data_IF_867246737498
#
_entry.id   IF_867246737498
#
_cell.length_a   1.000
_cell.length_b   1.000
_cell.length_c   1.000
_cell.angle_alpha   90.00
_cell.angle_beta   90.00
_cell.angle_gamma   90.00
#
_symmetry.space_group_name_H-M   'P 1'
#
loop_
_entity.id
_entity.type
_entity.pdbx_description
1 polymer ?
#
# COMPACT_ATOMS: atom_id res chain seq x y z
N UNK A 1 7.17 12.57 4.35
CA UNK A 1 6.71 11.71 2.70
C UNK A 1 6.08 13.06 1.83
N UNK A 2 6.66 13.00 0.78
CA UNK A 2 6.40 14.07 -0.27
C UNK A 2 5.52 14.31 -0.90
N UNK A 3 4.73 15.45 -0.47
CA UNK A 3 3.36 15.44 -0.42
C UNK A 3 3.17 15.67 -2.15
N UNK A 4 4.02 15.89 -2.78
CA UNK A 4 4.36 15.84 -4.14
C UNK A 4 3.78 14.91 -5.28
N UNK A 5 4.44 13.40 -4.37
CA UNK A 5 4.33 12.26 -4.34
C UNK A 5 3.09 12.01 -4.75
N UNK A 6 2.18 12.27 -3.22
CA UNK A 6 0.87 11.96 -2.90
C UNK A 6 -0.07 12.64 -3.79
N UNK A 7 0.21 13.77 -4.58
CA UNK A 7 -0.67 14.39 -4.98
C UNK A 7 -0.66 13.58 -7.16
N UNK A 8 0.17 13.44 -7.24
CA UNK A 8 0.26 12.28 -8.20
C UNK A 8 -0.30 11.51 -8.50
N UNK A 9 -0.26 10.37 -7.36
CA UNK A 9 -0.70 9.12 -7.14
C UNK A 9 -2.34 9.11 -6.78
N UNK A 10 -2.42 10.77 -6.71
CA UNK A 10 -4.10 10.75 -6.52
C UNK A 10 -4.78 11.34 -8.00
N UNK A 11 -3.86 11.22 -8.74
CA UNK A 11 -4.30 11.90 -10.74
C UNK A 11 -4.59 10.87 -10.94
N UNK A 12 -3.68 9.59 -10.78
CA UNK A 12 -3.88 8.44 -10.87
C UNK A 12 -4.95 7.17 -10.43
N UNK A 13 -6.13 7.93 -10.07
CA UNK A 13 -7.06 7.44 -9.13
C UNK A 13 -6.48 6.70 -7.93
N UNK A 14 -5.39 6.59 -7.11
CA UNK A 14 -5.38 6.41 -5.74
C UNK A 14 -6.20 7.33 -4.83
N UNK A 15 -6.27 6.87 -3.44
CA UNK A 15 -6.69 7.58 -2.22
C UNK A 15 -5.66 7.78 -1.88
N UNK A 16 -5.18 8.32 -0.88
CA UNK A 16 -4.45 9.17 -0.16
C UNK A 16 -3.96 7.36 1.03
N UNK A 17 -4.60 6.72 0.92
CA UNK A 17 -4.22 5.28 1.94
C UNK A 17 -3.99 4.44 0.94
N UNK A 18 -4.02 4.49 -0.05
CA UNK A 18 -3.71 3.68 -1.27
C UNK A 18 -1.92 3.83 -1.56
N UNK A 19 -2.33 5.55 -1.78
CA UNK A 19 -0.99 5.64 -2.35
C UNK A 19 0.16 5.91 -0.75
N UNK A 20 -0.41 5.96 0.35
CA UNK A 20 1.03 5.54 1.19
C UNK A 20 1.30 4.12 1.47
N UNK A 21 0.36 3.41 1.15
CA UNK A 21 0.56 1.85 1.69
C UNK A 21 1.72 1.58 0.23
N UNK A 22 1.19 2.02 -1.18
CA UNK A 22 2.06 1.82 -2.40
C UNK A 22 3.22 2.28 -2.21
N UNK A 23 3.76 3.59 -1.48
CA UNK A 23 4.82 3.98 -1.41
C UNK A 23 5.71 3.09 -0.76
N UNK A 24 4.93 2.83 0.59
CA UNK A 24 5.63 1.97 1.70
C UNK A 24 6.12 0.71 1.41
N UNK A 25 5.49 0.20 0.24
CA UNK A 25 5.66 -0.89 -0.23
C UNK A 25 6.66 -1.08 -1.77
N UNK A 26 6.63 0.23 -2.05
CA UNK A 26 8.21 0.23 -2.60
C UNK A 26 9.26 0.68 -2.16
N UNK A 27 9.44 0.49 -1.02
CA UNK A 27 10.95 0.67 -0.22
C UNK A 27 11.26 -0.43 -0.05
N UNK A 28 10.21 -1.67 0.01
CA UNK A 28 10.49 -2.85 0.18
C UNK A 28 10.07 -3.87 -0.90
N UNK A 29 11.14 -4.21 -1.62
CA UNK A 29 10.23 -5.51 -2.64
C UNK A 29 9.34 -6.77 -2.37
N UNK A 30 8.94 -6.87 -1.35
CA UNK A 30 8.49 -7.89 -0.51
C UNK A 30 8.11 -7.16 1.04
N UNK A 31 6.91 -6.82 1.67
CA UNK A 31 7.03 -6.50 2.93
C UNK A 31 5.28 -7.69 3.30
N UNK A 32 5.56 -8.08 4.48
CA UNK A 32 4.18 -8.34 5.64
C UNK A 32 3.23 -7.41 5.20
N UNK A 33 2.04 -7.64 5.45
CA UNK A 33 0.65 -7.01 6.04
C UNK A 33 1.04 -5.28 7.47
N UNK A 34 1.49 -6.95 8.26
CA UNK A 34 1.40 -6.40 9.41
C UNK A 34 2.84 -5.08 9.67
N UNK A 35 3.46 -5.32 8.91
CA UNK A 35 4.58 -4.13 8.38
C UNK A 35 4.29 -2.54 7.82
N UNK A 36 3.64 -3.10 6.98
CA UNK A 36 2.94 -1.65 5.86
C UNK A 36 2.08 -1.49 6.96
N UNK A 37 1.11 -1.55 7.46
CA UNK A 37 0.08 -1.19 8.50
C UNK A 37 1.17 -0.35 9.42
N UNK A 38 2.57 -0.32 10.30
CA UNK A 38 3.25 -0.12 11.19
C UNK A 38 3.32 1.33 10.52
N UNK A 39 4.76 1.33 9.57
CA UNK A 39 5.07 2.03 8.31
C UNK A 39 4.44 2.88 7.92
N UNK A 40 2.88 2.94 7.58
CA UNK A 40 1.92 3.40 6.18
C UNK A 40 1.36 4.25 7.89
N UNK A 41 1.08 4.01 9.25
CA UNK A 41 0.06 4.43 9.67
C UNK A 41 -1.18 4.28 9.75
N UNK A 42 -1.46 3.26 8.89
CA UNK A 42 -2.63 2.77 8.47
C UNK A 42 -3.36 1.34 9.67
N UNK A 43 -4.35 1.38 9.92
CA UNK A 43 -4.66 0.42 11.71
C UNK A 43 -4.95 -0.46 10.47
N UNK A 44 -4.57 -2.11 11.09
CA UNK A 44 -4.41 -3.21 10.99
C UNK A 44 -6.00 -3.64 10.22
N UNK A 45 -7.02 -2.96 11.10
CA UNK A 45 -8.13 -3.52 10.48
C UNK A 45 -8.60 -2.74 8.96
N UNK A 46 -7.79 -1.72 8.61
CA UNK A 46 -8.24 -1.13 7.28
C UNK A 46 -6.90 -1.95 6.58
N UNK A 47 -5.79 -1.60 6.88
CA UNK A 47 -4.46 -2.31 5.80
C UNK A 47 -4.76 -3.63 4.63
N UNK A 48 -5.87 -4.77 5.52
CA UNK A 48 -6.02 -5.44 4.07
C UNK A 48 -6.53 -5.40 3.18
N UNK A 49 -7.74 -4.03 3.29
CA UNK A 49 -8.48 -4.28 2.45
C UNK A 49 -8.14 -2.70 1.21
N UNK A 50 -6.98 -2.52 1.54
CA UNK A 50 -6.44 -1.18 0.57
C UNK A 50 -5.36 -2.42 -0.04
N UNK A 51 -4.86 -3.05 0.73
CA UNK A 51 -3.87 -3.95 -0.09
C UNK A 51 -4.52 -4.97 -1.43
N UNK A 52 -5.90 -5.26 -0.91
CA UNK A 52 -6.75 -6.04 -1.88
C UNK A 52 -7.43 -4.77 -3.12
N UNK A 53 -7.66 -3.56 -3.40
CA UNK A 53 -7.91 -3.01 -3.49
C UNK A 53 -6.42 -2.24 -4.84
N UNK A 54 -5.41 -2.21 -3.93
CA UNK A 54 -4.20 -2.12 -4.63
C UNK A 54 -3.93 -3.80 -5.83
N UNK A 55 -3.84 -4.32 -5.15
CA UNK A 55 -3.93 -5.71 -5.43
C UNK A 55 -4.84 -5.39 -7.33
N UNK A 56 -6.18 -5.41 -7.46
CA UNK A 56 -7.28 -5.13 -7.97
C UNK A 56 -6.66 -4.18 -9.15
N UNK A 57 -6.48 -3.22 -8.84
CA UNK A 57 -5.90 -1.85 -9.63
C UNK A 57 -4.36 -2.43 -10.09
N UNK A 58 -4.22 -3.82 -10.41
CA UNK A 58 -3.08 -4.40 -10.56
C UNK A 58 -1.45 -4.30 -10.36
N UNK A 59 -1.12 -3.20 -9.28
CA UNK A 59 -0.37 -2.05 -8.81
C UNK A 59 0.73 -3.44 -7.97
N UNK A 60 -0.20 -4.33 -6.84
CA UNK A 60 1.03 -5.17 -6.14
C UNK A 60 0.64 -6.16 -6.17
N UNK A 61 1.12 -7.38 -6.26
CA UNK A 61 0.19 -8.89 -5.80
C UNK A 61 0.44 -9.35 -4.39
N UNK A 62 -0.77 -9.79 -4.40
CA UNK A 62 -0.32 -10.64 -2.56
C UNK A 62 -0.49 -12.35 -3.16
N UNK A 63 0.83 -12.45 -2.27
CA UNK A 63 1.25 -14.21 -2.28
C UNK A 63 1.22 -14.46 -0.68
N UNK A 64 0.49 -15.57 -0.72
CA UNK A 64 0.66 -16.57 0.67
C UNK A 64 2.27 -17.04 0.62
N UNK A 65 3.00 -16.73 1.54
CA UNK A 65 3.78 -17.76 1.50
C UNK A 65 3.67 -18.59 2.41
N UNK A 66 3.44 -20.48 1.86
CA UNK A 66 3.35 -21.41 2.72
C UNK A 66 4.76 -21.69 3.30
N UNK A 67 4.70 -21.44 4.55
CA UNK A 67 5.80 -22.27 5.29
C UNK A 67 5.97 -23.39 5.24
#
# INVERSE_FOLDING_TARGET
MDESLLKILNKFGLTDYEAKAYITLNSKIIAKGEYISLESGIPRSKIYTILSNLEKKNLLTITQVDL
#
